data_IF_479301276928
#
_entry.id   IF_479301276928
#
_cell.length_a   1.000
_cell.length_b   1.000
_cell.length_c   1.000
_cell.angle_alpha   90.00
_cell.angle_beta   90.00
_cell.angle_gamma   90.00
#
_symmetry.space_group_name_H-M   'P 1'
#
loop_
_entity.id
_entity.type
_entity.pdbx_description
1 polymer ?
2 non-polymer ?
3 water ?
#
# COMPACT_ATOMS: atom_id res chain seq x y z
N UNK A 16 -1.42 -13.02 -15.69
CA UNK A 16 -2.12 -12.51 -14.47
C UNK A 16 -3.11 -13.57 -13.98
N UNK A 17 -3.97 -13.23 -13.05
CA UNK A 17 -4.95 -14.14 -12.55
C UNK A 17 -4.45 -14.96 -11.37
N UNK A 18 -5.27 -15.93 -10.98
CA UNK A 18 -4.99 -16.77 -9.84
C UNK A 18 -3.60 -17.37 -9.89
N UNK A 19 -2.92 -17.31 -8.77
CA UNK A 19 -1.55 -17.85 -8.60
C UNK A 19 -0.45 -16.94 -9.15
N UNK A 20 -0.80 -15.78 -9.72
CA UNK A 20 0.24 -14.88 -10.17
C UNK A 20 0.79 -14.05 -8.98
N UNK A 21 1.98 -13.53 -9.16
CA UNK A 21 2.68 -12.70 -8.17
C UNK A 21 2.95 -11.34 -8.73
N UNK A 22 2.91 -10.31 -7.89
CA UNK A 22 3.22 -8.95 -8.26
C UNK A 22 4.25 -8.37 -7.34
N UNK A 23 5.23 -7.69 -7.92
CA UNK A 23 6.15 -6.88 -7.18
C UNK A 23 5.92 -5.44 -7.57
N UNK A 24 5.91 -4.56 -6.58
CA UNK A 24 5.53 -3.13 -6.80
C UNK A 24 6.41 -2.19 -6.05
N UNK A 25 6.62 -0.98 -6.58
CA UNK A 25 7.27 0.12 -5.89
C UNK A 25 6.20 1.18 -5.77
N UNK A 26 6.15 1.85 -4.64
CA UNK A 26 5.15 2.95 -4.42
C UNK A 26 5.69 4.17 -3.73
N UNK A 27 4.91 5.29 -3.78
CA UNK A 27 5.27 6.44 -3.11
C UNK A 27 3.93 7.18 -2.87
N UNK A 28 3.73 7.56 -1.64
CA UNK A 28 2.43 8.18 -1.17
C UNK A 28 2.71 9.44 -0.36
N UNK A 29 1.78 10.41 -0.35
CA UNK A 29 1.97 11.61 0.34
C UNK A 29 0.65 11.89 1.12
N UNK A 30 0.76 12.28 2.38
CA UNK A 30 -0.44 12.60 3.17
C UNK A 30 -1.16 13.82 2.64
N UNK A 31 -2.49 13.78 2.68
CA UNK A 31 -3.28 14.97 2.37
C UNK A 31 -4.32 15.22 3.38
N UNK A 41 3.95 14.72 4.78
CA UNK A 41 4.89 13.59 4.91
C UNK A 41 4.77 12.66 3.70
N UNK A 42 5.86 11.96 3.32
CA UNK A 42 5.84 11.03 2.23
C UNK A 42 6.21 9.63 2.73
N UNK A 43 5.74 8.63 2.01
CA UNK A 43 6.05 7.20 2.36
C UNK A 43 6.50 6.57 1.08
N UNK A 44 7.70 5.93 1.07
CA UNK A 44 8.21 5.31 -0.13
C UNK A 44 8.56 3.85 0.20
N UNK A 45 8.19 2.95 -0.68
CA UNK A 45 8.29 1.55 -0.40
C UNK A 45 8.01 0.61 -1.54
N UNK A 46 7.82 -0.60 -1.14
CA UNK A 46 7.56 -1.71 -2.03
C UNK A 46 6.57 -2.73 -1.48
N UNK A 47 6.07 -3.56 -2.37
CA UNK A 47 5.14 -4.57 -2.01
C UNK A 47 5.34 -5.84 -2.79
N UNK A 48 5.02 -6.98 -2.18
CA UNK A 48 4.86 -8.24 -2.85
C UNK A 48 3.47 -8.74 -2.64
N UNK A 49 2.84 -9.21 -3.72
CA UNK A 49 1.46 -9.64 -3.63
C UNK A 49 1.24 -10.96 -4.37
N UNK A 50 0.27 -11.73 -3.89
CA UNK A 50 -0.11 -12.98 -4.45
C UNK A 50 -1.61 -13.04 -4.73
N UNK A 51 -1.96 -13.49 -5.94
CA UNK A 51 -3.36 -13.64 -6.33
C UNK A 51 -3.98 -14.95 -5.87
N UNK A 52 -4.79 -14.83 -4.81
CA UNK A 52 -5.53 -16.02 -4.27
C UNK A 52 -6.56 -16.48 -5.28
N UNK A 53 -7.21 -15.54 -6.00
CA UNK A 53 -8.08 -15.86 -7.08
C UNK A 53 -7.75 -14.91 -8.25
N UNK A 54 -8.58 -14.89 -9.30
CA UNK A 54 -8.39 -13.90 -10.38
C UNK A 54 -8.56 -12.46 -9.89
N UNK A 55 -9.28 -12.27 -8.78
CA UNK A 55 -9.63 -10.95 -8.33
C UNK A 55 -9.04 -10.54 -7.00
N UNK A 56 -8.71 -11.53 -6.11
CA UNK A 56 -8.30 -11.24 -4.77
C UNK A 56 -6.79 -11.43 -4.63
N UNK A 57 -6.12 -10.39 -4.16
CA UNK A 57 -4.70 -10.42 -3.96
C UNK A 57 -4.42 -10.15 -2.46
N UNK A 58 -3.47 -10.91 -1.91
CA UNK A 58 -2.93 -10.63 -0.60
C UNK A 58 -1.57 -9.96 -0.81
N UNK A 59 -1.30 -8.84 -0.13
CA UNK A 59 -0.03 -8.13 -0.34
C UNK A 59 0.56 -7.74 0.99
N UNK A 60 1.86 -7.91 1.05
CA UNK A 60 2.71 -7.46 2.12
C UNK A 60 3.54 -6.28 1.60
N UNK A 61 3.48 -5.18 2.33
CA UNK A 61 4.14 -3.93 1.95
C UNK A 61 5.04 -3.43 3.02
N UNK A 62 6.10 -2.75 2.63
CA UNK A 62 6.96 -2.06 3.56
C UNK A 62 7.32 -0.70 3.01
N UNK A 63 7.31 0.32 3.85
CA UNK A 63 7.61 1.67 3.42
C UNK A 63 8.31 2.44 4.51
N UNK A 64 9.10 3.43 4.10
CA UNK A 64 9.79 4.33 5.01
C UNK A 64 9.27 5.75 4.82
N UNK A 65 9.16 6.47 5.94
CA UNK A 65 8.71 7.86 5.93
C UNK A 65 9.89 8.80 5.63
N UNK A 66 9.64 9.82 4.78
CA UNK A 66 10.64 10.87 4.51
C UNK A 66 9.94 12.24 4.35
N UNK A 67 10.70 13.34 4.53
CA UNK A 67 10.19 14.72 4.29
C UNK A 67 9.01 15.10 5.20
N UNK A 68 9.20 14.87 6.51
CA UNK A 68 8.22 15.02 7.61
C UNK A 68 7.66 13.65 7.99
N UNK A 79 11.79 13.36 11.91
CA UNK A 79 11.00 12.15 12.09
C UNK A 79 11.45 11.03 11.13
N UNK A 80 11.57 9.82 11.67
CA UNK A 80 12.05 8.67 10.94
C UNK A 80 11.03 7.61 11.25
N UNK A 81 10.80 6.74 10.30
CA UNK A 81 10.07 5.55 10.66
C UNK A 81 9.63 4.75 9.49
N UNK A 82 8.75 3.81 9.78
CA UNK A 82 8.38 2.85 8.74
C UNK A 82 7.01 2.28 9.01
N UNK A 83 6.48 1.68 7.98
CA UNK A 83 5.15 1.11 8.01
C UNK A 83 5.15 -0.24 7.31
N UNK A 84 4.69 -1.29 7.98
CA UNK A 84 4.58 -2.61 7.38
C UNK A 84 3.13 -2.97 7.32
N UNK A 85 2.65 -3.48 6.18
CA UNK A 85 1.22 -3.65 6.05
C UNK A 85 0.87 -4.96 5.35
N UNK A 86 -0.21 -5.56 5.78
CA UNK A 86 -0.77 -6.74 5.11
C UNK A 86 -2.17 -6.34 4.73
N UNK A 87 -2.43 -6.46 3.42
CA UNK A 87 -3.73 -5.99 2.88
C UNK A 87 -4.32 -7.03 1.94
N UNK A 88 -5.66 -7.11 1.95
CA UNK A 88 -6.41 -7.83 0.96
C UNK A 88 -7.00 -6.89 -0.04
N UNK A 89 -6.79 -7.18 -1.33
CA UNK A 89 -7.19 -6.26 -2.39
C UNK A 89 -8.14 -6.97 -3.36
N UNK A 90 -9.33 -6.40 -3.54
CA UNK A 90 -10.26 -6.93 -4.48
C UNK A 90 -10.20 -6.10 -5.75
N UNK A 91 -10.02 -6.75 -6.90
CA UNK A 91 -9.91 -6.14 -8.19
C UNK A 91 -11.15 -6.32 -8.97
N UNK A 92 -11.69 -5.17 -9.40
CA UNK A 92 -12.69 -5.15 -10.39
C UNK A 92 -12.14 -5.34 -11.79
N UNK A 93 -13.02 -5.45 -12.77
CA UNK A 93 -12.51 -5.73 -14.14
C UNK A 93 -12.00 -7.17 -14.21
N UNK A 94 -11.17 -7.44 -15.21
CA UNK A 94 -10.71 -8.80 -15.42
C UNK A 94 -9.24 -8.79 -15.65
N UNK A 95 -8.58 -9.92 -15.37
CA UNK A 95 -7.16 -9.96 -15.64
C UNK A 95 -6.86 -9.74 -17.12
N UNK A 96 -5.70 -9.15 -17.42
CA UNK A 96 -5.29 -8.91 -18.82
C UNK A 96 -4.93 -7.45 -18.96
N UNK A 97 -4.88 -6.98 -20.21
CA UNK A 97 -4.48 -5.58 -20.47
C UNK A 97 -5.70 -4.73 -20.22
N UNK A 98 -5.52 -3.65 -19.50
CA UNK A 98 -6.65 -2.69 -19.26
C UNK A 98 -6.71 -2.29 -17.82
N UNK A 99 -7.86 -1.73 -17.43
CA UNK A 99 -7.99 -1.07 -16.16
C UNK A 99 -8.66 -2.03 -15.17
N UNK A 100 -8.09 -2.10 -13.98
CA UNK A 100 -8.66 -2.82 -12.85
C UNK A 100 -8.68 -1.91 -11.70
N UNK A 101 -9.85 -1.24 -11.51
CA UNK A 101 -10.00 -0.58 -10.25
C UNK A 101 -9.96 -1.58 -9.09
N UNK A 102 -9.66 -1.10 -7.87
CA UNK A 102 -9.68 -1.96 -6.73
C UNK A 102 -10.09 -1.27 -5.45
N UNK A 103 -10.48 -2.11 -4.51
CA UNK A 103 -10.67 -1.71 -3.11
C UNK A 103 -9.85 -2.65 -2.20
N UNK A 104 -9.41 -2.14 -1.06
CA UNK A 104 -8.54 -2.87 -0.19
C UNK A 104 -8.78 -2.53 1.26
N UNK A 105 -8.42 -3.51 2.09
CA UNK A 105 -8.47 -3.34 3.56
C UNK A 105 -7.40 -4.19 4.20
N UNK A 106 -6.89 -3.76 5.33
CA UNK A 106 -5.77 -4.50 5.94
C UNK A 106 -5.39 -3.90 7.27
N UNK A 107 -4.29 -4.41 7.80
CA UNK A 107 -3.77 -3.98 9.04
C UNK A 107 -2.30 -3.58 8.82
N UNK A 108 -1.87 -2.59 9.58
CA UNK A 108 -0.55 -2.05 9.48
C UNK A 108 0.08 -1.86 10.83
N UNK A 109 1.40 -1.90 10.84
CA UNK A 109 2.16 -1.61 12.01
C UNK A 109 3.14 -0.50 11.69
N UNK A 110 3.11 0.58 12.48
CA UNK A 110 3.91 1.74 12.23
C UNK A 110 4.95 1.86 13.34
N UNK A 111 6.19 2.17 12.98
CA UNK A 111 7.24 2.42 13.97
C UNK A 111 7.78 3.78 13.65
N UNK A 112 7.69 4.70 14.60
CA UNK A 112 8.10 6.08 14.38
C UNK A 112 9.08 6.50 15.48
N UNK A 113 10.15 7.19 15.08
CA UNK A 113 11.03 7.85 16.00
C UNK A 113 10.96 9.34 15.72
N UNK A 114 10.80 10.09 16.79
CA UNK A 114 10.71 11.52 16.66
C UNK A 114 11.84 12.13 17.44
N UNK A 115 12.64 12.94 16.78
CA UNK A 115 13.70 13.62 17.50
C UNK A 115 13.36 15.09 17.40
N UNK A 116 13.15 15.71 18.56
CA UNK A 116 12.72 17.07 18.59
C UNK A 116 13.73 17.94 19.37
N UNK A 117 13.45 19.21 19.54
CA UNK A 117 14.45 20.12 20.08
C UNK A 117 14.75 19.86 21.53
N UNK A 118 13.78 19.35 22.28
CA UNK A 118 14.03 19.10 23.73
C UNK A 118 13.50 17.75 24.21
N UNK A 119 13.34 16.85 23.26
CA UNK A 119 12.72 15.54 23.53
C UNK A 119 12.99 14.58 22.41
N UNK A 120 12.76 13.32 22.70
CA UNK A 120 12.80 12.33 21.65
C UNK A 120 11.95 11.15 22.07
N UNK A 121 11.54 10.36 21.11
CA UNK A 121 10.91 9.12 21.50
C UNK A 121 10.64 8.23 20.36
N UNK A 122 9.98 7.14 20.68
CA UNK A 122 9.74 6.10 19.74
C UNK A 122 8.39 5.54 20.03
N UNK A 123 7.68 5.18 18.99
CA UNK A 123 6.32 4.73 19.17
C UNK A 123 6.04 3.66 18.15
N UNK A 124 5.31 2.65 18.57
CA UNK A 124 4.90 1.59 17.68
C UNK A 124 3.40 1.56 17.77
N UNK A 125 2.71 1.38 16.65
CA UNK A 125 1.25 1.42 16.69
C UNK A 125 0.67 0.48 15.64
N UNK A 126 -0.45 -0.15 15.94
CA UNK A 126 -1.18 -0.96 14.93
C UNK A 126 -2.37 -0.16 14.43
N UNK A 127 -2.63 -0.14 13.12
CA UNK A 127 -3.74 0.67 12.58
C UNK A 127 -4.48 -0.19 11.53
N UNK A 128 -5.71 0.20 11.24
CA UNK A 128 -6.50 -0.45 10.22
C UNK A 128 -6.37 0.37 8.97
N UNK A 129 -6.41 -0.28 7.83
CA UNK A 129 -6.26 0.39 6.53
C UNK A 129 -7.47 0.18 5.69
N UNK A 130 -7.93 1.22 4.98
CA UNK A 130 -8.86 0.98 3.93
C UNK A 130 -8.35 1.78 2.73
N UNK A 131 -8.63 1.30 1.54
CA UNK A 131 -8.21 2.01 0.36
C UNK A 131 -8.94 1.68 -0.87
N UNK A 132 -8.66 2.48 -1.90
CA UNK A 132 -9.18 2.21 -3.22
C UNK A 132 -8.20 2.81 -4.26
N UNK A 133 -8.29 2.33 -5.46
CA UNK A 133 -7.40 2.83 -6.49
C UNK A 133 -7.66 2.30 -7.87
N UNK A 134 -6.76 2.70 -8.77
CA UNK A 134 -6.86 2.31 -10.19
C UNK A 134 -5.53 1.63 -10.54
N UNK A 135 -5.57 0.43 -11.10
CA UNK A 135 -4.36 -0.23 -11.62
C UNK A 135 -4.57 -0.41 -13.08
N UNK A 136 -3.67 0.11 -13.92
CA UNK A 136 -3.80 -0.02 -15.33
C UNK A 136 -2.64 -0.88 -15.81
N UNK A 137 -3.02 -2.09 -16.25
CA UNK A 137 -2.09 -3.02 -16.90
C UNK A 137 -2.00 -2.58 -18.35
N UNK A 138 -0.88 -1.93 -18.69
CA UNK A 138 -0.59 -1.49 -20.05
C UNK A 138 0.18 -2.45 -20.89
N UNK A 139 0.79 -3.49 -20.28
CA UNK A 139 1.14 -4.69 -20.95
C UNK A 139 0.54 -5.87 -20.16
N UNK A 140 0.67 -7.08 -20.65
CA UNK A 140 0.18 -8.23 -19.82
C UNK A 140 0.84 -8.30 -18.44
N UNK A 141 2.09 -7.78 -18.31
CA UNK A 141 2.84 -7.86 -17.10
C UNK A 141 3.04 -6.58 -16.32
N UNK A 142 3.07 -5.40 -16.94
CA UNK A 142 3.41 -4.20 -16.24
C UNK A 142 2.16 -3.31 -15.98
N UNK A 143 2.11 -2.74 -14.81
CA UNK A 143 1.01 -1.79 -14.42
C UNK A 143 1.55 -0.55 -13.79
N UNK A 144 0.75 0.54 -13.88
CA UNK A 144 0.91 1.71 -13.10
C UNK A 144 -0.38 1.83 -12.22
N UNK A 145 -0.23 2.40 -11.07
CA UNK A 145 -1.35 2.48 -10.07
C UNK A 145 -1.47 3.88 -9.50
N UNK A 146 -2.71 4.37 -9.29
CA UNK A 146 -2.95 5.58 -8.52
C UNK A 146 -3.87 5.20 -7.37
N UNK A 147 -3.55 5.62 -6.14
CA UNK A 147 -4.20 5.08 -4.94
C UNK A 147 -4.63 6.18 -3.97
N UNK A 148 -5.68 5.87 -3.19
CA UNK A 148 -6.08 6.62 -1.99
C UNK A 148 -6.15 5.65 -0.83
N UNK A 149 -5.49 5.93 0.28
CA UNK A 149 -5.49 5.03 1.39
C UNK A 149 -5.79 5.83 2.66
N UNK A 150 -6.64 5.30 3.54
CA UNK A 150 -6.87 5.83 4.93
C UNK A 150 -6.32 4.86 5.99
N UNK A 151 -5.63 5.42 6.98
CA UNK A 151 -5.17 4.64 8.09
C UNK A 151 -5.82 5.17 9.34
N UNK A 152 -6.34 4.24 10.12
CA UNK A 152 -7.14 4.56 11.30
C UNK A 152 -6.52 3.97 12.54
N UNK A 153 -6.32 4.84 13.54
CA UNK A 153 -6.04 4.43 14.92
C UNK A 153 -7.13 3.61 15.54
N UNK A 154 -6.71 2.70 16.44
CA UNK A 154 -7.61 1.70 17.01
C UNK A 154 -7.86 1.89 18.51
N UNK A 155 -7.32 2.95 19.09
CA UNK A 155 -7.49 3.19 20.55
C UNK A 155 -8.61 4.16 20.83
N UNK A 156 -9.10 4.20 22.06
CA UNK A 156 -9.79 5.43 22.56
C UNK A 156 -10.97 5.86 21.70
N UNK A 163 -9.10 9.74 10.59
CA UNK A 163 -7.94 8.92 10.17
C UNK A 163 -6.96 9.73 9.35
N UNK A 164 -5.88 9.10 8.87
CA UNK A 164 -4.81 9.82 8.17
C UNK A 164 -4.87 9.31 6.72
N UNK A 165 -5.03 10.19 5.73
CA UNK A 165 -5.19 9.76 4.35
C UNK A 165 -4.09 10.19 3.43
N UNK A 166 -3.80 9.31 2.47
CA UNK A 166 -2.71 9.56 1.57
C UNK A 166 -3.11 9.27 0.15
N UNK A 167 -2.49 9.99 -0.76
CA UNK A 167 -2.62 9.71 -2.17
C UNK A 167 -1.28 9.23 -2.70
N UNK A 168 -1.34 8.37 -3.70
CA UNK A 168 -0.07 7.77 -4.12
C UNK A 168 -0.08 7.25 -5.51
N UNK A 169 1.12 6.80 -5.94
CA UNK A 169 1.31 6.22 -7.23
C UNK A 169 2.21 4.98 -6.99
N UNK A 170 2.06 4.02 -7.85
CA UNK A 170 2.97 2.86 -7.81
C UNK A 170 3.09 2.24 -9.19
N UNK A 171 4.11 1.36 -9.31
CA UNK A 171 4.32 0.68 -10.56
C UNK A 171 4.71 -0.75 -10.19
N UNK A 172 4.36 -1.66 -11.07
CA UNK A 172 4.70 -3.08 -10.77
C UNK A 172 4.71 -3.99 -11.91
N UNK A 173 5.10 -5.24 -11.61
CA UNK A 173 5.26 -6.27 -12.57
C UNK A 173 4.59 -7.56 -12.03
N UNK A 174 3.76 -8.15 -12.86
CA UNK A 174 3.01 -9.36 -12.58
C UNK A 174 3.58 -10.48 -13.40
N UNK A 175 3.89 -11.57 -12.69
CA UNK A 175 4.44 -12.76 -13.34
C UNK A 175 3.67 -14.00 -12.89
#
# INVERSE_FOLDING_TARGET
ANVRLQHHHHHHHLEQGQNSVEIEAFGKRYFTDSVRNMKNADLYGGSIGYFLTDDVELALSYGEYHDVRGTYETGNKKVHGNLTSLDAIYHFGTPGVGLRPYVSAGLAHQNITNINSDSQGRQQMTMANIGAGLKYYFTENFFAKASLDGQYGLEKRDNGHQGEWMAGLGVGFNF
#
